data_IF_937010682041
#
_entry.id   IF_937010682041
#
_cell.length_a   1.000
_cell.length_b   1.000
_cell.length_c   1.000
_cell.angle_alpha   90.00
_cell.angle_beta   90.00
_cell.angle_gamma   90.00
#
_symmetry.space_group_name_H-M   'P 1'
#
loop_
_entity.id
_entity.type
_entity.pdbx_description
1 polymer ?
#
# COMPACT_ATOMS: atom_id res chain seq x y z
N UNK A 1 28.25 -10.01 -15.38
CA UNK A 1 26.92 -10.69 -15.46
C UNK A 1 25.65 -9.87 -14.79
N UNK A 2 24.45 -9.60 -15.49
CA UNK A 2 23.35 -9.21 -14.67
C UNK A 2 22.45 -10.18 -13.71
N UNK A 3 22.88 -9.60 -12.38
CA UNK A 3 22.27 -10.69 -11.47
C UNK A 3 20.52 -10.61 -11.57
N UNK A 4 19.84 -11.71 -11.50
CA UNK A 4 19.02 -12.55 -11.76
C UNK A 4 17.78 -12.67 -10.84
N UNK A 5 18.14 -13.06 -9.69
CA UNK A 5 17.86 -13.42 -8.51
C UNK A 5 18.41 -13.64 -6.95
N UNK A 6 18.37 -12.87 -6.02
CA UNK A 6 19.18 -12.87 -4.56
C UNK A 6 19.36 -14.03 -4.03
N UNK A 7 19.77 -14.58 -3.08
CA UNK A 7 20.03 -15.99 -2.66
C UNK A 7 19.81 -15.34 -0.75
N UNK A 8 18.77 -16.25 -0.24
CA UNK A 8 18.85 -16.03 0.64
C UNK A 8 18.95 -16.94 1.96
N UNK A 9 18.97 -16.58 3.09
CA UNK A 9 18.84 -17.74 4.08
C UNK A 9 17.50 -18.26 4.46
N UNK A 10 17.16 -19.73 4.93
CA UNK A 10 16.43 -20.11 4.90
C UNK A 10 15.27 -19.71 6.09
N UNK A 11 16.03 -18.66 6.80
CA UNK A 11 14.78 -17.57 8.25
C UNK A 11 14.37 -16.61 7.32
N UNK A 12 15.00 -15.81 6.86
CA UNK A 12 14.56 -14.68 5.57
C UNK A 12 13.94 -15.39 4.66
N UNK A 13 13.66 -16.37 4.43
CA UNK A 13 12.46 -17.23 3.69
C UNK A 13 11.39 -17.16 4.25
N UNK A 14 11.49 -17.93 5.24
CA UNK A 14 10.15 -17.30 6.31
C UNK A 14 9.58 -16.33 6.86
N UNK A 15 10.76 -15.18 7.21
CA UNK A 15 9.78 -13.92 7.40
C UNK A 15 9.30 -13.73 6.03
N UNK A 16 9.57 -13.70 4.96
CA UNK A 16 9.17 -13.27 3.75
C UNK A 16 7.91 -13.71 3.56
N UNK A 17 7.60 -14.99 3.79
CA UNK A 17 6.58 -15.89 3.29
C UNK A 17 5.39 -15.21 4.35
N UNK A 18 5.98 -15.32 5.79
CA UNK A 18 5.01 -15.21 7.14
C UNK A 18 4.09 -13.25 6.88
N UNK A 19 5.59 -13.05 5.77
CA UNK A 19 4.99 -11.08 5.94
C UNK A 19 3.88 -10.75 4.96
N UNK A 20 4.53 -11.71 3.57
CA UNK A 20 3.19 -11.64 2.58
C UNK A 20 1.93 -12.36 2.71
N UNK A 21 2.35 -13.58 3.65
CA UNK A 21 1.01 -14.10 3.81
C UNK A 21 -0.10 -13.47 4.90
N UNK A 22 0.15 -12.36 5.99
CA UNK A 22 0.02 -11.16 6.23
C UNK A 22 -0.34 -10.41 5.74
N UNK A 23 0.39 -9.82 4.87
CA UNK A 23 0.41 -8.56 3.97
C UNK A 23 -1.11 -8.92 3.03
N UNK A 24 -1.18 -10.12 2.63
CA UNK A 24 -2.53 -10.14 2.17
C UNK A 24 -4.24 -10.66 2.61
N UNK A 25 -3.59 -11.30 4.10
CA UNK A 25 -4.92 -11.24 4.47
C UNK A 25 -5.36 -9.93 5.23
N UNK A 26 -4.45 -9.04 5.82
CA UNK A 26 -4.94 -7.55 6.24
C UNK A 26 -4.98 -6.63 5.45
N UNK A 27 -4.35 -6.64 3.83
CA UNK A 27 -5.12 -5.88 2.74
C UNK A 27 -6.65 -6.46 2.32
N UNK A 28 -6.65 -7.71 2.00
CA UNK A 28 -8.21 -8.21 2.43
C UNK A 28 -9.18 -7.07 3.11
N UNK A 29 -8.64 -7.77 4.36
CA UNK A 29 -9.62 -6.82 5.65
C UNK A 29 -10.22 -5.67 4.97
N UNK A 30 -8.81 -4.78 5.08
CA UNK A 30 -8.76 -3.36 4.52
C UNK A 30 -9.58 -3.19 3.34
N UNK A 31 -9.40 -4.02 2.16
CA UNK A 31 -10.60 -3.70 1.00
C UNK A 31 -11.83 -3.78 1.47
N UNK A 32 -12.39 -5.20 2.22
CA UNK A 32 -13.80 -5.73 2.85
C UNK A 32 -14.55 -4.13 3.61
N UNK A 33 -13.36 -3.64 4.74
CA UNK A 33 -13.50 -2.64 5.37
C UNK A 33 -14.30 -0.84 4.40
N UNK A 34 -13.45 -0.73 3.09
CA UNK A 34 -13.44 0.16 2.23
C UNK A 34 -15.51 0.02 1.18
N UNK A 35 -15.96 -1.59 1.41
CA UNK A 35 -17.34 -1.42 0.97
C UNK A 35 -18.27 -1.59 2.05
N UNK A 36 -17.95 -2.18 3.23
CA UNK A 36 -19.05 -2.29 4.33
C UNK A 36 -19.46 -0.80 5.16
N UNK A 37 -20.36 -0.61 4.84
CA UNK A 37 -21.13 1.09 5.12
C UNK A 37 -21.55 0.55 7.01
N UNK A 38 -21.65 1.55 7.72
CA UNK A 38 -22.36 1.14 8.90
C UNK A 38 -23.39 0.20 9.37
N UNK A 39 -22.94 -0.31 10.17
CA UNK A 39 -24.52 -1.71 10.58
C UNK A 39 -25.78 -1.15 9.53
N UNK A 40 -26.19 -2.05 8.62
CA UNK A 40 -27.63 -2.05 8.49
C UNK A 40 -28.85 -3.05 9.01
N UNK A 41 -29.86 -3.03 9.13
CA UNK A 41 -30.85 -3.82 8.97
C UNK A 41 -31.00 -4.81 7.84
N UNK A 42 -31.03 -4.70 6.78
CA UNK A 42 -30.49 -5.27 5.59
C UNK A 42 -29.11 -6.03 4.81
N UNK A 43 -28.39 -6.13 5.86
CA UNK A 43 -26.81 -6.44 5.35
C UNK A 43 -26.89 -7.86 6.28
N UNK A 44 -26.30 -8.69 5.20
CA UNK A 44 -26.08 -10.00 5.69
C UNK A 44 -25.27 -10.20 7.34
N UNK A 45 -25.35 -11.22 7.97
CA UNK A 45 -24.88 -11.08 9.66
C UNK A 45 -23.26 -11.10 9.34
N UNK A 46 -22.97 -11.60 8.49
CA UNK A 46 -21.08 -11.60 8.64
C UNK A 46 -21.10 -9.95 8.41
N UNK A 47 -21.26 -9.34 7.19
CA UNK A 47 -21.33 -8.19 6.80
C UNK A 47 -21.77 -6.92 7.59
N UNK A 48 -22.80 -7.35 8.74
CA UNK A 48 -23.27 -6.83 9.83
C UNK A 48 -21.84 -6.69 11.32
N UNK A 49 -21.52 -7.82 11.48
CA UNK A 49 -20.26 -8.30 12.26
C UNK A 49 -18.97 -7.37 11.98
N UNK A 50 -18.87 -7.46 10.76
CA UNK A 50 -17.64 -6.55 10.19
C UNK A 50 -17.95 -4.95 10.58
N UNK A 51 -18.79 -4.67 9.84
CA UNK A 51 -19.66 -3.62 10.36
C UNK A 51 -19.34 -2.85 11.56
N UNK A 52 -19.40 -3.69 12.87
CA UNK A 52 -19.77 -3.51 13.83
C UNK A 52 -18.59 -3.58 14.68
N UNK A 53 -17.94 -4.66 14.46
CA UNK A 53 -16.05 -4.81 14.81
C UNK A 53 -15.60 -3.32 14.36
N UNK A 54 -15.45 -3.08 12.96
CA UNK A 54 -14.81 -2.05 12.60
C UNK A 54 -15.23 -0.91 12.09
N UNK A 55 -16.50 -0.29 12.75
CA UNK A 55 -16.67 0.90 13.79
C UNK A 55 -15.85 1.28 14.44
N UNK A 56 -14.98 0.84 15.49
CA UNK A 56 -14.10 0.87 16.14
C UNK A 56 -12.46 1.46 15.07
N UNK A 57 -12.35 2.97 15.39
CA UNK A 57 -10.92 3.66 14.47
C UNK A 57 -10.00 2.99 14.98
N UNK A 58 -9.67 2.21 16.15
CA UNK A 58 -8.51 1.22 16.92
C UNK A 58 -8.57 -0.08 16.12
N UNK A 59 -9.30 -0.27 15.37
CA UNK A 59 -8.87 -2.26 14.89
C UNK A 59 -9.02 -0.84 13.51
N UNK A 60 -9.29 -0.52 13.05
CA UNK A 60 -8.42 0.26 11.29
C UNK A 60 -7.01 0.70 11.35
N UNK A 61 -6.93 1.43 12.49
CA UNK A 61 -6.06 1.98 12.94
C UNK A 61 -4.82 0.58 12.93
N UNK A 62 -4.92 -0.22 13.56
CA UNK A 62 -4.28 -1.58 13.64
C UNK A 62 -4.12 -2.09 12.05
N UNK A 63 -4.68 -2.25 11.53
CA UNK A 63 -4.86 -3.19 10.37
C UNK A 63 -3.83 -2.16 9.37
N UNK A 64 -3.70 -1.36 9.40
CA UNK A 64 -2.97 0.14 8.48
C UNK A 64 -1.50 -0.07 8.61
N UNK A 65 -1.53 -0.19 10.47
CA UNK A 65 0.12 -0.66 10.64
C UNK A 65 0.25 -2.18 10.57
N UNK A 66 0.12 -3.36 10.81
CA UNK A 66 -0.08 -4.65 10.11
C UNK A 66 0.94 -4.37 9.01
N UNK A 67 -0.27 -4.05 7.61
CA UNK A 67 -0.37 -3.63 6.61
C UNK A 67 1.34 -2.91 6.12
N UNK A 68 1.75 -1.75 7.06
CA UNK A 68 2.73 -1.18 7.01
C UNK A 68 4.44 -1.82 7.03
N UNK A 69 4.03 -2.86 8.61
CA UNK A 69 5.26 -3.55 8.85
C UNK A 69 5.42 -4.60 8.15
N UNK A 70 4.43 -5.22 7.73
CA UNK A 70 4.52 -6.41 6.86
C UNK A 70 5.47 -5.60 5.48
N UNK A 71 5.22 -5.20 5.27
CA UNK A 71 5.50 -3.98 3.86
C UNK A 71 7.40 -4.07 4.12
N UNK A 72 7.33 -3.35 5.06
CA UNK A 72 8.64 -3.10 5.94
C UNK A 72 9.81 -4.21 6.35
N UNK A 73 8.77 -5.64 6.78
CA UNK A 73 9.43 -6.42 7.22
C UNK A 73 10.14 -7.44 5.36
N UNK A 74 9.37 -7.56 4.64
CA UNK A 74 9.95 -7.64 3.10
C UNK A 74 10.70 -6.97 2.79
N UNK A 75 10.36 -5.20 2.69
CA UNK A 75 11.77 -4.13 2.18
C UNK A 75 13.13 -4.75 3.05
N UNK A 76 12.76 -5.01 4.28
CA UNK A 76 14.14 -5.33 5.08
C UNK A 76 15.17 -5.73 4.44
N UNK A 77 14.16 -7.26 4.13
CA UNK A 77 15.08 -8.50 3.83
C UNK A 77 15.52 -8.35 2.01
N UNK A 78 14.60 -7.24 1.50
CA UNK A 78 15.47 -7.03 0.33
C UNK A 78 16.51 -5.80 0.50
N UNK A 79 16.18 -4.97 1.07
CA UNK A 79 17.87 -3.96 1.80
C UNK A 79 18.90 -4.50 2.09
N UNK A 80 18.85 -5.92 2.77
CA UNK A 80 19.75 -6.66 3.57
C UNK A 80 20.76 -7.47 1.71
N UNK A 81 19.60 -7.74 0.77
CA UNK A 81 20.08 -8.53 -0.28
C UNK A 81 20.79 -7.62 -1.08
N UNK A 82 20.49 -6.24 -1.55
CA UNK A 82 21.21 -5.19 -2.05
C UNK A 82 22.60 -4.76 -1.34
N UNK A 83 22.51 -5.04 -0.41
CA UNK A 83 23.58 -4.39 0.65
C UNK A 83 24.97 -5.73 0.67
N UNK A 84 24.32 -6.63 0.06
CA UNK A 84 25.70 -8.12 0.09
C UNK A 84 25.72 -8.13 -1.03
N UNK A 85 24.94 -7.57 -2.00
CA UNK A 85 25.86 -7.41 -3.81
C UNK A 85 26.16 -5.62 -3.51
N UNK A 86 26.72 -5.25 -2.47
CA UNK A 86 26.97 -3.84 -2.75
C UNK A 86 26.18 -3.14 -3.25
N UNK A 87 25.33 -2.62 -3.73
CA UNK A 87 24.79 -2.11 -4.15
C UNK A 87 23.94 -1.08 -3.23
N UNK A 88 24.95 0.04 -3.00
CA UNK A 88 24.43 1.27 -1.60
C UNK A 88 23.77 2.56 -2.27
N UNK A 89 23.52 2.44 -3.35
CA UNK A 89 22.27 3.52 -3.79
C UNK A 89 21.08 2.82 -3.67
N UNK A 90 20.99 1.68 -4.56
CA UNK A 90 19.88 1.19 -4.17
C UNK A 90 18.77 0.83 -2.54
N UNK A 91 19.96 0.36 -1.80
CA UNK A 91 20.00 0.58 -0.79
C UNK A 91 19.43 1.43 0.03
N UNK A 92 20.23 2.56 0.02
CA UNK A 92 19.70 3.98 0.25
C UNK A 92 18.12 3.95 0.08
N UNK A 93 18.04 4.10 -1.12
CA UNK A 93 16.72 4.76 -1.64
C UNK A 93 15.59 3.22 -1.16
N UNK A 94 15.93 1.81 -1.09
CA UNK A 94 14.86 1.13 -0.09
C UNK A 94 14.49 1.73 1.21
N UNK A 95 15.95 2.41 1.90
CA UNK A 95 15.50 2.46 3.43
C UNK A 95 14.51 4.05 3.23
N UNK A 96 14.71 4.88 2.24
CA UNK A 96 13.95 6.32 2.62
C UNK A 96 12.53 5.45 1.85
N UNK A 97 12.31 4.23 1.18
CA UNK A 97 11.45 4.26 0.93
C UNK A 97 10.41 3.19 2.17
N UNK A 98 11.39 2.97 2.98
CA UNK A 98 11.18 2.11 4.23
C UNK A 98 10.72 3.01 4.96
N UNK A 99 11.59 4.29 5.49
CA UNK A 99 10.70 5.72 6.45
C UNK A 99 9.69 6.35 6.12
N UNK A 100 9.48 6.44 4.73
CA UNK A 100 8.53 7.28 4.11
C UNK A 100 7.12 6.22 4.57
N UNK A 101 7.04 4.73 4.34
CA UNK A 101 6.38 3.97 4.65
C UNK A 101 5.92 3.71 5.79
N UNK A 102 6.60 4.26 6.76
CA UNK A 102 6.62 4.19 8.17
C UNK A 102 5.83 5.61 8.52
N UNK A 103 6.29 6.60 8.24
CA UNK A 103 5.72 8.32 8.80
C UNK A 103 4.17 8.00 8.15
N UNK A 104 4.31 7.69 6.67
CA UNK A 104 2.76 7.30 5.75
C UNK A 104 1.71 6.80 7.10
N UNK A 105 2.55 5.28 7.59
CA UNK A 105 1.21 4.66 8.27
C UNK A 105 1.06 5.60 9.67
N UNK A 106 2.02 6.36 10.77
CA UNK A 106 2.17 7.11 11.43
C UNK A 106 0.85 8.08 11.36
N UNK A 107 1.44 8.70 10.31
CA UNK A 107 0.60 9.97 9.73
C UNK A 107 -1.14 9.74 9.29
N UNK A 108 -1.07 8.39 9.06
CA UNK A 108 -2.61 7.72 8.99
C UNK A 108 -3.80 7.53 10.09
N UNK A 109 -2.68 6.94 11.13
CA UNK A 109 -2.88 6.08 12.66
C UNK A 109 -3.35 6.91 13.65
N UNK A 110 -1.76 7.91 13.84
CA UNK A 110 -2.04 8.89 15.02
C UNK A 110 -3.21 9.84 14.85
N UNK A 111 -3.50 10.78 13.63
CA UNK A 111 -4.77 11.40 14.02
C UNK A 111 -6.38 10.75 14.63
N UNK A 112 -6.24 9.37 14.73
CA UNK A 112 -7.42 8.64 14.97
C UNK A 112 -7.29 8.81 16.56
N UNK A 113 -6.25 8.02 16.82
CA UNK A 113 -6.05 8.11 18.83
C UNK A 113 -5.96 9.79 18.99
N UNK A 114 -5.58 11.13 18.35
CA UNK A 114 -5.59 12.30 19.10
C UNK A 114 -6.74 13.23 18.68
N UNK A 115 -7.08 13.01 17.65
CA UNK A 115 -8.21 14.07 17.60
C UNK A 115 -9.99 13.45 17.91
N UNK A 116 -11.01 13.96 17.60
CA UNK A 116 -12.08 13.36 17.17
C UNK A 116 -12.75 13.41 15.52
N UNK A 117 -14.12 12.86 15.00
CA UNK A 117 -13.81 12.74 13.89
C UNK A 117 -14.05 14.09 13.73
N UNK A 118 -15.22 14.88 14.34
CA UNK A 118 -15.74 16.28 14.69
C UNK A 118 -14.17 17.39 14.21
N UNK A 119 -13.39 17.04 14.63
CA UNK A 119 -12.41 18.06 14.72
C UNK A 119 -11.42 17.85 13.91
N UNK A 120 -11.21 16.40 12.93
CA UNK A 120 -10.20 16.41 11.91
C UNK A 120 -11.45 16.57 10.25
N UNK A 121 -12.47 16.77 11.00
CA UNK A 121 -13.75 17.36 9.16
C UNK A 121 -13.34 18.87 9.49
N UNK A 122 -13.40 19.63 10.71
CA UNK A 122 -13.49 21.26 11.15
C UNK A 122 -12.17 20.99 10.43
N UNK A 123 -11.04 20.21 10.93
CA UNK A 123 -9.60 20.84 10.34
C UNK A 123 -9.31 20.68 8.69
N UNK A 124 -10.13 20.07 8.28
CA UNK A 124 -10.07 19.97 6.57
C UNK A 124 -10.73 20.75 5.76
N UNK A 125 -11.79 21.88 6.83
CA UNK A 125 -12.71 23.05 5.98
C UNK A 125 -11.74 24.16 6.57
N UNK A 126 -11.82 24.47 7.01
CA UNK A 126 -10.85 25.83 8.56
C UNK A 126 -9.48 26.11 8.81
N UNK A 127 -8.44 24.37 8.38
CA UNK A 127 -7.62 24.41 8.94
C UNK A 127 -7.57 23.76 10.52
N UNK A 128 -5.92 24.02 10.94
CA UNK A 128 -6.11 22.95 12.14
C UNK A 128 -5.21 22.45 12.74
N UNK A 129 -4.69 21.74 13.59
CA UNK A 129 -3.69 20.96 13.85
C UNK A 129 -3.42 19.61 12.99
N UNK A 130 -4.79 19.00 13.10
CA UNK A 130 -4.99 17.50 12.31
C UNK A 130 -4.60 17.58 10.78
N UNK A 131 -4.60 19.16 10.00
CA UNK A 131 -4.50 19.61 8.82
C UNK A 131 -3.31 19.39 8.17
N UNK A 132 -1.85 19.86 9.04
CA UNK A 132 -1.09 19.55 9.05
C UNK A 132 -0.60 18.06 8.94
N UNK A 133 -1.04 16.96 9.40
CA UNK A 133 -0.73 15.56 9.29
C UNK A 133 -1.42 15.06 7.72
N UNK A 134 -2.52 15.49 7.04
CA UNK A 134 -2.99 15.69 5.61
C UNK A 134 -1.90 16.06 4.92
N UNK A 135 -1.63 17.29 5.15
CA UNK A 135 -0.85 17.99 4.52
C UNK A 135 0.52 17.16 4.06
N UNK A 136 1.24 16.54 5.30
CA UNK A 136 2.55 15.74 5.63
C UNK A 136 2.40 14.61 4.77
N UNK A 137 1.23 14.17 4.93
CA UNK A 137 0.67 13.27 3.92
C UNK A 137 0.63 12.95 2.99
N UNK A 138 0.37 13.95 2.06
CA UNK A 138 0.23 14.21 0.96
C UNK A 138 1.74 14.52 0.21
N UNK A 139 2.81 15.52 0.68
CA UNK A 139 3.93 16.11 0.76
C UNK A 139 4.78 14.20 0.66
N UNK A 140 4.91 13.35 1.83
CA UNK A 140 5.12 12.01 1.93
C UNK A 140 5.01 11.22 0.92
N UNK A 141 3.74 10.89 0.41
CA UNK A 141 3.23 10.79 -0.11
C UNK A 141 3.80 10.84 -1.98
N UNK A 142 3.74 12.18 -2.21
CA UNK A 142 4.53 12.40 -3.46
C UNK A 142 6.03 12.40 -3.65
N UNK A 143 7.20 12.37 -2.63
CA UNK A 143 8.18 12.03 -2.39
C UNK A 143 8.74 10.56 -2.04
N UNK A 144 7.99 9.97 -1.84
CA UNK A 144 7.42 8.09 -2.04
C UNK A 144 7.58 8.10 -3.52
N UNK A 145 6.81 8.74 -4.30
CA UNK A 145 6.39 8.10 -5.49
C UNK A 145 7.39 8.19 -5.70
N UNK A 146 8.18 9.85 -6.21
CA UNK A 146 9.36 9.99 -7.09
C UNK A 146 10.52 9.09 -6.82
N UNK A 147 10.82 8.86 -5.16
CA UNK A 147 11.59 7.77 -4.36
C UNK A 147 11.40 6.35 -4.90
N UNK A 148 10.02 5.64 -5.37
CA UNK A 148 9.74 4.53 -6.43
C UNK A 148 10.28 4.46 -7.60
N UNK A 149 9.79 5.54 -8.54
CA UNK A 149 10.47 5.84 -9.60
C UNK A 149 12.35 5.29 -9.89
N UNK A 150 12.67 6.57 -8.90
CA UNK A 150 14.19 6.46 -8.73
C UNK A 150 14.83 5.27 -8.80
N UNK A 151 14.16 4.15 -7.87
CA UNK A 151 14.21 2.86 -7.34
C UNK A 151 13.76 1.79 -8.73
N UNK A 152 13.05 2.18 -9.25
CA UNK A 152 12.84 1.47 -10.54
C UNK A 152 13.95 1.47 -11.41
N UNK A 153 14.15 2.80 -11.57
CA UNK A 153 15.10 3.34 -12.83
C UNK A 153 16.60 2.34 -12.63
N UNK A 154 17.25 2.52 -10.55
CA UNK A 154 18.04 1.84 -10.47
C UNK A 154 17.95 0.52 -11.19
N UNK A 155 17.04 -0.44 -10.36
CA UNK A 155 16.92 -1.88 -10.86
C UNK A 155 16.67 -2.42 -11.71
N UNK A 156 16.11 -1.39 -13.08
CA UNK A 156 15.99 -1.61 -14.51
C UNK A 156 17.44 -1.78 -15.07
N UNK A 157 17.83 -1.22 -14.87
CA UNK A 157 19.52 -0.49 -15.32
C UNK A 157 20.54 -1.72 -14.66
N UNK A 158 20.31 -1.87 -13.54
CA UNK A 158 21.20 -2.78 -12.84
C UNK A 158 21.47 -4.11 -12.75
N UNK A 159 20.05 -4.50 -12.51
CA UNK A 159 19.38 -5.99 -12.54
C UNK A 159 19.05 -7.05 -13.82
N UNK A 160 18.85 -8.41 -14.14
CA UNK A 160 17.80 -8.58 -14.84
C UNK A 160 17.24 -9.80 -14.40
N UNK A 161 16.34 -10.16 -15.24
CA UNK A 161 15.66 -10.79 -14.27
C UNK A 161 13.91 -10.82 -13.72
N UNK A 162 14.22 -11.77 -13.04
CA UNK A 162 13.10 -11.12 -11.54
C UNK A 162 12.99 -9.54 -11.07
N UNK A 163 14.14 -9.51 -10.82
CA UNK A 163 14.67 -8.32 -9.99
C UNK A 163 14.74 -6.53 -10.95
N UNK A 164 14.40 -7.13 -12.06
CA UNK A 164 13.69 -6.16 -12.81
C UNK A 164 12.72 -5.82 -13.08
N UNK A 165 11.99 -7.41 -13.02
CA UNK A 165 10.61 -7.68 -13.20
C UNK A 165 9.67 -6.29 -11.90
N UNK A 166 10.23 -7.29 -10.56
CA UNK A 166 10.22 -5.98 -9.08
C UNK A 166 10.23 -4.50 -9.41
N UNK A 167 11.42 -4.51 -10.01
CA UNK A 167 11.43 -2.33 -9.88
C UNK A 167 10.74 -2.06 -10.99
N UNK A 168 10.25 -2.65 -12.10
CA UNK A 168 9.27 -2.11 -13.29
C UNK A 168 7.84 -2.04 -12.51
N UNK A 169 7.38 -3.22 -11.48
CA UNK A 169 6.18 -3.81 -10.92
C UNK A 169 5.74 -2.73 -9.86
N UNK A 170 7.06 -2.16 -9.10
CA UNK A 170 6.75 -1.10 -8.33
C UNK A 170 6.18 0.48 -8.41
N UNK A 171 6.65 0.97 -10.02
CA UNK A 171 6.53 2.15 -10.02
C UNK A 171 5.17 2.29 -11.29
N UNK A 172 5.51 0.64 -12.19
CA UNK A 172 4.35 0.37 -13.41
C UNK A 172 2.94 0.19 -12.79
N UNK A 173 2.63 -0.74 -11.75
CA UNK A 173 1.51 -0.94 -11.13
C UNK A 173 0.88 0.59 -10.36
N UNK A 174 1.82 1.50 -9.50
CA UNK A 174 1.18 2.42 -9.14
C UNK A 174 1.18 3.60 -10.29
N UNK A 175 1.46 3.76 -11.56
CA UNK A 175 0.87 4.14 -12.98
C UNK A 175 -0.82 4.00 -13.23
N UNK A 176 -0.34 2.54 -13.64
CA UNK A 176 -1.74 1.91 -13.72
C UNK A 176 -2.45 2.35 -12.99
N UNK A 177 -2.78 1.91 -11.47
CA UNK A 177 -3.33 2.72 -10.44
C UNK A 177 -3.98 3.79 -10.67
N UNK A 178 -3.11 4.86 -10.92
CA UNK A 178 -3.44 6.30 -11.35
C UNK A 178 -4.45 6.31 -12.62
N UNK A 179 -3.97 6.00 -13.82
CA UNK A 179 -4.87 5.92 -14.96
C UNK A 179 -6.29 5.60 -14.62
N UNK A 180 -6.73 4.04 -13.64
CA UNK A 180 -7.96 3.69 -13.09
C UNK A 180 -8.51 4.53 -12.18
N UNK A 181 -7.99 5.26 -11.35
CA UNK A 181 -8.59 6.39 -10.76
C UNK A 181 -9.19 7.25 -11.42
N UNK A 182 -8.38 7.67 -12.48
CA UNK A 182 -8.31 8.92 -13.19
C UNK A 182 -9.73 8.55 -14.20
N UNK A 183 -9.71 7.52 -14.75
CA UNK A 183 -10.79 7.05 -15.68
C UNK A 183 -12.04 6.69 -14.85
N UNK A 184 -12.30 6.82 -13.67
CA UNK A 184 -13.34 6.46 -12.89
C UNK A 184 -13.49 8.22 -12.35
N UNK A 185 -12.38 9.28 -11.97
CA UNK A 185 -13.20 10.38 -11.72
C UNK A 185 -13.63 10.87 -13.19
N UNK A 186 -13.38 10.53 -14.27
CA UNK A 186 -13.96 11.63 -15.40
C UNK A 186 -15.47 10.88 -15.50
N UNK A 187 -15.81 9.54 -15.26
CA UNK A 187 -16.99 8.67 -15.17
C UNK A 187 -18.22 9.59 -14.09
N UNK A 188 -17.40 9.79 -13.29
CA UNK A 188 -17.96 9.95 -11.56
C UNK A 188 -18.40 11.74 -11.85
N UNK A 189 -17.40 12.33 -12.36
CA UNK A 189 -17.97 13.99 -12.73
C UNK A 189 -18.14 14.48 -14.00
N UNK A 190 -17.84 14.07 -15.29
CA UNK A 190 -18.16 14.20 -16.54
C UNK A 190 -19.16 13.53 -17.27
N UNK A 191 -19.33 12.06 -17.19
CA UNK A 191 -20.43 11.62 -17.83
C UNK A 191 -21.93 11.81 -17.28
N UNK A 192 -22.48 12.77 -17.52
CA UNK A 192 -23.98 13.37 -17.06
C UNK A 192 -24.83 12.26 -17.59
N UNK A 193 -25.77 11.77 -16.60
CA UNK A 193 -27.10 11.07 -16.28
C UNK A 193 -26.43 9.11 -16.01
N UNK A 194 -25.35 9.16 -15.26
CA UNK A 194 -24.68 7.99 -14.87
C UNK A 194 -25.40 7.91 -13.10
N UNK A 195 -26.22 7.17 -13.07
CA UNK A 195 -26.90 6.29 -12.01
C UNK A 195 -26.19 5.95 -10.78
N UNK A 196 -26.66 6.21 -9.75
CA UNK A 196 -25.86 5.60 -8.35
C UNK A 196 -24.96 4.82 -8.68
N UNK A 197 -26.28 4.03 -8.79
CA UNK A 197 -26.12 2.34 -8.83
C UNK A 197 -24.69 2.17 -9.77
N UNK A 198 -24.71 2.48 -11.51
CA UNK A 198 -23.63 2.56 -12.04
C UNK A 198 -22.16 3.03 -11.38
N UNK A 199 -22.17 4.27 -10.81
CA UNK A 199 -20.83 4.67 -9.73
C UNK A 199 -20.33 3.89 -8.90
N UNK A 200 -21.12 3.21 -8.02
CA UNK A 200 -21.00 2.21 -7.38
C UNK A 200 -20.32 1.04 -7.73
N UNK A 201 -20.79 0.41 -8.59
CA UNK A 201 -20.48 -0.66 -9.62
C UNK A 201 -18.92 -0.58 -10.15
N UNK A 202 -18.78 0.73 -10.70
CA UNK A 202 -17.53 1.13 -11.23
C UNK A 202 -16.72 1.16 -10.11
N UNK A 203 -16.74 1.90 -9.08
CA UNK A 203 -16.13 2.15 -7.96
C UNK A 203 -15.48 1.06 -7.21
N UNK A 204 -16.58 -0.36 -7.14
CA UNK A 204 -16.39 -1.41 -6.59
C UNK A 204 -15.37 -2.09 -7.76
N UNK A 205 -15.19 -1.80 -8.87
CA UNK A 205 -14.80 -3.01 -9.67
C UNK A 205 -12.95 -1.95 -9.73
N UNK A 206 -12.82 -0.25 -9.63
CA UNK A 206 -11.84 0.22 -9.66
C UNK A 206 -11.26 -0.09 -8.00
N UNK A 207 -11.90 -0.42 -7.22
CA UNK A 207 -11.23 -0.52 -5.92
C UNK A 207 -10.34 -1.91 -5.75
N UNK A 208 -11.22 -3.32 -6.47
CA UNK A 208 -10.44 -4.31 -7.06
C UNK A 208 -9.20 -4.19 -7.60
N UNK A 209 -9.07 -3.63 -8.73
CA UNK A 209 -8.42 -3.60 -9.16
C UNK A 209 -7.02 -3.12 -8.61
N UNK A 210 -7.47 -1.85 -8.30
CA UNK A 210 -6.24 -0.66 -7.02
C UNK A 210 -5.96 -2.32 -6.44
N UNK A 211 -6.68 -2.74 -5.79
CA UNK A 211 -6.04 -3.89 -4.69
C UNK A 211 -5.25 -4.55 -5.38
N UNK A 212 -5.57 -5.45 -6.25
CA UNK A 212 -4.56 -6.52 -7.04
C UNK A 212 -3.13 -5.34 -7.56
N UNK A 213 -3.39 -4.13 -8.08
CA UNK A 213 -2.20 -4.03 -8.54
C UNK A 213 -1.22 -3.54 -7.57
N UNK A 214 -2.07 -2.99 -5.70
CA UNK A 214 -1.00 -2.67 -5.08
C UNK A 214 -0.47 -4.23 -4.24
N UNK A 215 -0.73 -5.59 -4.37
CA UNK A 215 -0.01 -6.86 -4.27
C UNK A 215 1.02 -7.14 -4.78
N UNK A 216 0.84 -7.11 -6.11
CA UNK A 216 1.68 -7.42 -7.90
C UNK A 216 3.03 -6.73 -6.83
N UNK A 217 3.44 -5.96 -7.04
CA UNK A 217 4.71 -5.46 -6.37
C UNK A 217 5.28 -6.53 -5.06
N UNK A 218 4.59 -6.50 -4.23
CA UNK A 218 5.17 -7.74 -2.96
C UNK A 218 5.14 -8.94 -3.27
N UNK A 219 4.31 -9.47 -4.55
CA UNK A 219 4.11 -10.92 -4.59
C UNK A 219 5.29 -10.68 -5.73
N UNK A 220 5.79 -10.43 -6.70
CA UNK A 220 7.15 -10.31 -7.47
C UNK A 220 8.50 -10.15 -6.33
N UNK A 221 8.29 -9.09 -5.48
CA UNK A 221 9.45 -9.42 -4.62
C UNK A 221 9.77 -10.79 -4.23
N UNK A 222 8.64 -11.40 -3.66
CA UNK A 222 9.26 -12.84 -2.96
C UNK A 222 10.10 -13.81 -4.04
N UNK A 223 9.26 -13.47 -5.58
CA UNK A 223 10.31 -14.42 -6.41
C UNK A 223 11.72 -13.65 -7.13
N UNK A 224 11.96 -12.29 -6.76
CA UNK A 224 12.99 -12.23 -6.75
C UNK A 224 14.32 -12.58 -5.57
N UNK A 225 13.85 -13.11 -4.36
CA UNK A 225 14.57 -13.44 -3.66
C UNK A 225 14.60 -15.34 -3.75
N UNK A 226 15.08 -16.26 -3.35
CA UNK A 226 15.57 -17.89 -3.52
C UNK A 226 16.33 -18.18 -2.26
N UNK A 227 15.53 -19.12 -1.38
CA UNK A 227 16.31 -19.55 -0.30
C UNK A 227 16.98 -20.63 -0.81
N UNK A 228 18.59 -20.21 -0.28
CA UNK A 228 19.62 -21.52 -0.64
C UNK A 228 19.02 -22.92 -0.05
N UNK A 229 19.48 -24.29 0.00
CA UNK A 229 19.58 -25.34 0.11
C UNK A 229 20.10 -25.51 1.31
#
# INVERSE_FOLDING_TARGET
MNLKTFSITPKEGQVLNWSLGLFVVFSVFNLIDGWTSAPNAGQGVLTNAFATVQSNSFIRAVEYFVIAVTKLAMLEVFRRCLNKNGDKAAQLTVTIIMVLIFCLALAGALPQFLFTQEEQIEAMLHGGLPSYFTTFSKVAFLVFVITKLVLCVQLVRTYAGKIRLFGASLFGCQALAWLIDFAYFIVYTWVSGATMTEITYVSTITSLLTFVLTLIPFCVLKTTMVADD
#
